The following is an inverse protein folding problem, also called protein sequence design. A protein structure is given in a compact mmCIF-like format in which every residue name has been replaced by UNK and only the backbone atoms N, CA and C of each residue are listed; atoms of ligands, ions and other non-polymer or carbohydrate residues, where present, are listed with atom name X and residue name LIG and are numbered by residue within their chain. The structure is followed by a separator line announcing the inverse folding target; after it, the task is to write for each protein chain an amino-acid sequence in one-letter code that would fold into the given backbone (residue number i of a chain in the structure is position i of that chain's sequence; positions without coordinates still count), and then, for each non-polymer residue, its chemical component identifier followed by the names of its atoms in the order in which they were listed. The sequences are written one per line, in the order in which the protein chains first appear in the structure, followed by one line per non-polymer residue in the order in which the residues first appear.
data_IF_767961738222
#
_entry.id   IF_767961738222
#
_cell.length_a   1.000
_cell.length_b   1.000
_cell.length_c   1.000
_cell.angle_alpha   90.00
_cell.angle_beta   90.00
_cell.angle_gamma   90.00
#
_symmetry.space_group_name_H-M   'P 1'
#
loop_
_entity.id
_entity.type
_entity.pdbx_description
1 polymer ?
#
# COMPACT_ATOMS: atom_id res chain seq x y z
N UNK A 1 -65.11 36.04 -4.09
CA UNK A 1 -65.31 35.20 -5.25
C UNK A 1 -64.32 35.45 -6.21
N UNK A 2 -64.06 34.49 -6.80
CA UNK A 2 -62.50 34.16 -6.96
C UNK A 2 -61.82 34.19 -8.09
N UNK A 3 -60.23 34.75 -7.97
CA UNK A 3 -59.42 35.11 -8.52
C UNK A 3 -59.29 33.12 -9.08
N UNK A 4 -59.16 32.76 -10.48
CA UNK A 4 -58.83 31.50 -11.14
C UNK A 4 -57.00 31.94 -11.90
N UNK A 5 -56.17 31.38 -10.77
CA UNK A 5 -54.84 31.30 -11.34
C UNK A 5 -54.38 29.79 -10.95
N UNK A 6 -54.35 29.42 -12.84
CA UNK A 6 -53.92 28.17 -12.51
C UNK A 6 -52.45 27.94 -12.25
N UNK A 7 -51.90 27.39 -11.23
CA UNK A 7 -50.57 27.43 -11.34
C UNK A 7 -49.79 26.08 -11.97
N UNK A 8 -48.93 26.60 -12.79
CA UNK A 8 -47.87 25.25 -14.03
C UNK A 8 -47.02 24.79 -12.72
N UNK A 9 -47.72 23.44 -12.12
CA UNK A 9 -46.74 22.67 -11.56
C UNK A 9 -45.27 22.07 -12.44
N UNK A 10 -44.67 22.60 -12.62
CA UNK A 10 -42.90 21.97 -13.18
C UNK A 10 -42.66 20.88 -12.36
N UNK A 11 -43.01 19.84 -11.87
CA UNK A 11 -42.21 18.49 -11.68
C UNK A 11 -40.56 18.34 -12.75
N UNK A 12 -39.43 19.29 -12.15
CA UNK A 12 -38.70 19.32 -12.44
C UNK A 12 -38.04 17.88 -11.61
N UNK A 13 -37.97 16.63 -12.52
CA UNK A 13 -37.71 15.00 -12.32
C UNK A 13 -36.01 15.45 -12.20
N UNK A 14 -35.16 14.76 -10.91
CA UNK A 14 -34.25 15.09 -10.70
C UNK A 14 -33.31 14.24 -11.23
N UNK A 15 -32.06 14.56 -12.24
CA UNK A 15 -31.50 14.52 -13.04
C UNK A 15 -30.47 13.25 -12.92
N UNK A 16 -31.05 11.95 -13.95
CA UNK A 16 -30.04 10.65 -13.03
C UNK A 16 -28.23 11.16 -12.79
N UNK A 17 -28.15 11.00 -11.49
CA UNK A 17 -26.70 10.57 -11.03
C UNK A 17 -25.58 9.96 -11.66
N UNK A 18 -24.57 10.28 -12.50
CA UNK A 18 -23.76 9.67 -13.19
C UNK A 18 -23.26 8.44 -12.36
N UNK A 19 -23.10 7.67 -13.50
CA UNK A 19 -22.51 5.93 -12.88
C UNK A 19 -21.09 6.24 -11.96
N UNK A 20 -21.15 5.68 -11.08
CA UNK A 20 -20.48 5.46 -10.11
C UNK A 20 -18.85 5.02 -11.24
N UNK A 21 -17.78 6.01 -11.26
CA UNK A 21 -16.78 5.10 -11.85
C UNK A 21 -16.08 3.50 -11.27
N UNK A 22 -15.60 2.51 -12.46
CA UNK A 22 -15.68 1.61 -12.70
C UNK A 22 -14.09 1.51 -12.12
N UNK A 23 -14.34 1.80 -10.64
CA UNK A 23 -12.61 1.49 -9.99
C UNK A 23 -12.76 -0.03 -9.47
N UNK A 24 -13.55 -0.60 -9.60
CA UNK A 24 -13.48 -2.11 -8.76
C UNK A 24 -12.82 -3.28 -9.81
N UNK A 25 -12.45 -2.35 -11.04
CA UNK A 25 -11.83 -3.83 -12.27
C UNK A 25 -10.54 -3.22 -12.59
N UNK A 26 -9.79 -1.89 -11.98
CA UNK A 26 -8.67 -1.46 -12.80
C UNK A 26 -7.99 -2.16 -11.04
N UNK A 27 -8.32 -1.86 -9.72
CA UNK A 27 -8.04 -2.54 -8.76
C UNK A 27 -7.78 -3.90 -9.09
N UNK A 28 -8.72 -5.14 -9.19
CA UNK A 28 -8.74 -6.29 -9.28
C UNK A 28 -7.47 -6.97 -10.27
N UNK A 29 -7.35 -6.50 -11.85
CA UNK A 29 -6.20 -6.80 -12.29
C UNK A 29 -4.92 -5.98 -12.00
N UNK A 30 -4.81 -5.27 -10.98
CA UNK A 30 -3.30 -4.72 -10.13
C UNK A 30 -3.15 -6.11 -9.11
N UNK A 31 -4.14 -6.20 -8.51
CA UNK A 31 -4.21 -7.42 -7.10
C UNK A 31 -3.36 -8.58 -8.01
N UNK A 32 -3.96 -9.23 -9.44
CA UNK A 32 -3.83 -10.26 -9.74
C UNK A 32 -2.13 -10.01 -10.15
N UNK A 33 -1.52 -9.04 -10.74
CA UNK A 33 -0.25 -8.93 -11.27
C UNK A 33 0.65 -9.36 -10.04
N UNK A 34 0.47 -8.83 -9.21
CA UNK A 34 1.16 -8.17 -7.65
C UNK A 34 1.19 -10.09 -7.20
N UNK A 35 -0.03 -10.26 -7.09
CA UNK A 35 -0.13 -11.77 -6.87
C UNK A 35 0.44 -12.88 -7.54
N UNK A 36 0.79 -12.63 -9.27
CA UNK A 36 1.38 -13.44 -9.87
C UNK A 36 3.11 -13.18 -9.76
N UNK A 37 3.18 -12.02 -9.52
CA UNK A 37 4.99 -11.09 -8.95
C UNK A 37 5.04 -12.22 -7.98
N UNK A 38 4.14 -11.94 -6.61
CA UNK A 38 4.81 -12.70 -5.46
C UNK A 38 5.21 -14.43 -5.58
N UNK A 39 3.79 -14.59 -6.24
CA UNK A 39 3.74 -16.51 -6.44
C UNK A 39 5.29 -16.36 -7.64
N UNK A 40 5.53 -15.76 -8.43
CA UNK A 40 6.92 -15.86 -8.84
C UNK A 40 8.10 -15.92 -8.21
N UNK A 41 8.50 -14.60 -7.01
CA UNK A 41 9.72 -14.62 -6.32
C UNK A 41 9.74 -15.54 -5.66
N UNK A 42 8.18 -16.17 -4.70
CA UNK A 42 8.11 -17.40 -3.95
C UNK A 42 8.71 -19.11 -4.55
N UNK A 43 8.36 -19.05 -6.18
CA UNK A 43 8.37 -20.23 -6.68
C UNK A 43 9.68 -20.35 -7.13
N UNK A 44 10.86 -19.13 -7.24
CA UNK A 44 12.20 -19.34 -7.39
C UNK A 44 13.08 -19.28 -6.20
N UNK A 45 12.34 -19.57 -5.20
CA UNK A 45 13.46 -19.41 -3.81
C UNK A 45 13.84 -18.08 -3.33
N UNK A 46 13.44 -17.38 -4.01
CA UNK A 46 13.77 -15.82 -3.80
C UNK A 46 13.77 -14.87 -2.21
N UNK A 47 12.50 -15.86 -1.59
CA UNK A 47 11.86 -15.18 -0.63
C UNK A 47 11.82 -16.47 0.21
N UNK A 48 11.70 -16.32 2.03
CA UNK A 48 11.78 -17.31 3.13
C UNK A 48 10.45 -17.75 2.94
N UNK A 49 10.11 -18.24 3.48
CA UNK A 49 8.80 -19.11 4.74
C UNK A 49 8.88 -18.04 5.50
N UNK A 50 9.38 -17.28 6.20
CA UNK A 50 8.65 -16.24 7.05
C UNK A 50 8.29 -15.05 6.61
N UNK A 51 8.23 -14.30 5.57
CA UNK A 51 7.64 -13.38 4.88
C UNK A 51 6.62 -13.94 3.99
N UNK A 52 5.88 -15.41 3.24
CA UNK A 52 5.10 -15.80 2.65
C UNK A 52 4.01 -15.90 4.50
N UNK A 53 4.60 -16.48 5.44
CA UNK A 53 4.05 -16.78 6.76
C UNK A 53 3.25 -15.09 7.34
N UNK A 54 4.13 -14.51 7.48
CA UNK A 54 3.69 -12.63 7.69
C UNK A 54 2.36 -12.34 6.78
N UNK A 55 2.77 -12.92 5.24
CA UNK A 55 1.42 -12.17 4.39
C UNK A 55 -0.12 -12.75 4.80
N UNK A 56 0.21 -14.21 5.22
CA UNK A 56 -0.95 -14.89 5.87
C UNK A 56 -1.53 -14.40 7.39
N UNK A 57 -0.45 -14.52 7.99
CA UNK A 57 -0.76 -14.21 9.29
C UNK A 57 -1.09 -12.75 9.56
N UNK A 58 -0.36 -11.90 9.15
CA UNK A 58 -1.10 -10.67 8.67
C UNK A 58 -2.51 -10.46 7.82
N UNK A 59 -2.73 -11.13 7.26
CA UNK A 59 -4.00 -11.06 6.67
C UNK A 59 -5.16 -11.51 7.91
N UNK A 60 -4.92 -12.33 8.39
CA UNK A 60 -5.66 -13.41 9.54
C UNK A 60 -6.05 -11.90 9.96
N UNK A 61 -4.64 -11.17 11.15
CA UNK A 61 -5.01 -10.79 11.97
C UNK A 61 -5.62 -9.15 12.00
N UNK A 62 -5.12 -8.75 10.82
CA UNK A 62 -5.60 -7.64 10.35
C UNK A 62 -7.26 -7.26 10.26
N UNK A 63 -7.52 -8.37 8.68
CA UNK A 63 -8.90 -8.80 8.22
C UNK A 63 -9.91 -9.41 8.75
N UNK A 64 -9.61 -10.44 9.77
CA UNK A 64 -10.47 -11.34 10.66
C UNK A 64 -10.55 -11.15 12.22
N UNK A 65 -9.52 -10.87 12.71
CA UNK A 65 -9.41 -10.39 13.98
C UNK A 65 -9.50 -8.74 14.35
N UNK A 66 -8.69 -7.99 14.04
CA UNK A 66 -8.63 -6.86 14.26
C UNK A 66 -10.20 -5.64 13.74
N UNK A 67 -10.25 -6.47 12.55
CA UNK A 67 -11.66 -5.70 11.35
C UNK A 67 -12.73 -5.77 12.15
N UNK A 68 -12.85 -7.06 13.22
CA UNK A 68 -14.05 -7.53 13.94
C UNK A 68 -14.03 -7.42 15.42
N UNK A 69 -12.61 -7.33 16.05
CA UNK A 69 -12.60 -6.84 17.73
C UNK A 69 -12.45 -5.43 17.65
N UNK A 70 -11.49 -4.83 17.41
CA UNK A 70 -11.05 -3.52 17.92
C UNK A 70 -11.41 -2.52 16.38
N UNK A 71 -12.03 -2.38 15.48
CA UNK A 71 -12.57 -1.57 14.47
C UNK A 71 -13.60 -2.00 13.56
N UNK A 72 -15.01 -2.72 14.34
CA UNK A 72 -15.76 -3.16 13.59
C UNK A 72 -16.33 -2.19 12.46
N UNK A 73 -17.00 -2.33 11.56
CA UNK A 73 -17.53 -1.63 10.61
C UNK A 73 -18.77 -0.74 11.12
N UNK A 74 -18.68 0.16 10.98
CA UNK A 74 -19.83 1.52 11.33
C UNK A 74 -20.32 1.63 10.31
N UNK A 75 -21.76 2.07 10.14
CA UNK A 75 -22.68 2.44 8.73
C UNK A 75 -22.17 4.02 8.59
N UNK A 76 -21.92 4.54 9.31
CA UNK A 76 -22.09 6.06 9.54
C UNK A 76 -20.54 6.57 9.35
N UNK A 77 -19.73 5.89 8.91
CA UNK A 77 -18.48 6.35 8.54
C UNK A 77 -18.04 6.94 6.72
N UNK A 78 -18.66 7.86 7.28
CA UNK A 78 -17.89 8.37 5.91
C UNK A 78 -16.42 8.07 5.66
N UNK A 79 -16.17 7.68 4.43
CA UNK A 79 -14.78 7.10 4.39
C UNK A 79 -13.84 8.83 3.64
N UNK A 80 -13.87 9.85 4.68
CA UNK A 80 -13.19 10.95 3.91
C UNK A 80 -11.59 10.09 3.95
N UNK A 81 -11.00 11.08 2.66
CA UNK A 81 -10.34 10.79 1.75
C UNK A 81 -9.20 11.27 2.90
N UNK A 82 -8.04 10.03 3.30
CA UNK A 82 -7.12 10.46 4.30
C UNK A 82 -6.32 11.30 3.51
N UNK A 83 -6.04 11.51 2.10
CA UNK A 83 -4.99 12.48 1.27
C UNK A 83 -5.97 13.18 0.88
N UNK A 84 -5.54 14.75 0.71
CA UNK A 84 -6.12 15.37 -0.65
C UNK A 84 -5.27 15.31 -1.85
N UNK A 85 -6.18 14.57 -3.04
CA UNK A 85 -5.30 13.89 -3.87
C UNK A 85 -4.68 15.06 -4.82
N UNK A 86 -5.02 16.20 -4.44
CA UNK A 86 -4.89 17.82 -5.38
C UNK A 86 -3.60 18.29 -5.03
N UNK A 87 -3.44 17.71 -3.96
CA UNK A 87 -1.96 18.40 -3.46
C UNK A 87 -0.80 17.59 -4.61
N UNK A 88 0.37 18.52 -5.37
CA UNK A 88 1.02 18.41 -6.39
C UNK A 88 1.98 17.51 -5.75
N UNK A 89 3.00 18.21 -4.22
CA UNK A 89 3.68 17.71 -3.46
C UNK A 89 3.29 16.22 -2.94
N UNK A 90 2.11 16.00 -2.97
CA UNK A 90 2.07 14.66 -2.47
C UNK A 90 1.63 13.51 -3.51
N UNK A 91 1.36 13.96 -4.84
CA UNK A 91 1.77 13.40 -6.35
C UNK A 91 3.12 13.04 -6.41
N UNK A 92 4.01 13.78 -6.40
CA UNK A 92 5.22 13.74 -6.50
C UNK A 92 6.02 12.83 -5.64
N UNK A 93 6.15 12.80 -4.34
CA UNK A 93 6.33 11.92 -3.38
C UNK A 93 5.68 10.23 -3.86
N UNK A 94 4.36 10.53 -4.00
CA UNK A 94 3.87 8.87 -4.38
C UNK A 94 4.61 8.38 -5.60
N UNK A 95 4.42 9.12 -6.53
CA UNK A 95 5.39 8.29 -7.88
C UNK A 95 6.90 8.72 -7.90
N UNK A 96 7.96 9.10 -7.11
CA UNK A 96 9.24 9.03 -6.04
C UNK A 96 9.35 7.85 -5.63
N UNK A 97 8.15 7.67 -4.76
CA UNK A 97 8.50 6.23 -3.68
C UNK A 97 7.79 5.22 -4.59
N UNK A 98 7.08 5.08 -5.89
CA UNK A 98 6.99 3.91 -6.42
C UNK A 98 7.79 3.89 -7.67
N UNK A 99 8.60 4.92 -8.00
CA UNK A 99 9.99 4.94 -9.09
C UNK A 99 11.70 4.23 -8.05
N UNK A 100 11.56 4.76 -6.75
CA UNK A 100 12.39 4.31 -5.76
C UNK A 100 12.26 2.31 -5.35
N UNK A 101 11.18 2.79 -4.83
CA UNK A 101 10.46 1.84 -4.13
C UNK A 101 10.16 0.14 -5.34
N UNK A 102 9.93 0.55 -5.97
CA UNK A 102 9.16 -0.37 -7.10
C UNK A 102 10.22 -0.62 -8.59
N UNK A 103 10.56 0.60 -9.15
CA UNK A 103 10.93 0.43 -10.49
C UNK A 103 12.23 -0.49 -10.16
N UNK A 104 13.36 0.74 -9.53
CA UNK A 104 14.68 -0.08 -9.33
C UNK A 104 14.86 -1.22 -8.68
N UNK A 105 14.36 -1.73 -7.38
CA UNK A 105 14.67 -2.66 -7.16
C UNK A 105 14.37 -4.01 -8.21
N UNK A 106 13.52 -3.87 -8.82
CA UNK A 106 13.22 -4.51 -9.97
C UNK A 106 13.96 -4.66 -10.97
N UNK A 107 14.27 -3.64 -11.40
CA UNK A 107 15.52 -3.81 -12.33
C UNK A 107 16.65 -4.14 -11.47
N UNK A 108 17.27 -3.62 -10.39
CA UNK A 108 17.97 -4.36 -9.82
C UNK A 108 18.52 -5.69 -9.63
N UNK A 109 16.78 -6.23 -9.69
CA UNK A 109 16.76 -8.16 -9.63
C UNK A 109 17.40 -8.53 -10.93
N UNK A 110 16.44 -7.90 -12.03
CA UNK A 110 16.05 -8.60 -13.54
C UNK A 110 17.91 -8.19 -13.61
N UNK A 111 18.66 -7.56 -13.93
CA UNK A 111 20.01 -7.56 -13.66
C UNK A 111 20.87 -7.90 -13.25
N UNK A 112 20.64 -8.48 -11.62
CA UNK A 112 21.07 -9.42 -11.18
C UNK A 112 21.16 -10.82 -11.50
N UNK A 113 19.75 -11.18 -12.00
CA UNK A 113 19.54 -12.58 -12.97
C UNK A 113 20.75 -12.51 -14.03
N UNK A 114 20.42 -11.52 -14.65
CA UNK A 114 20.90 -11.59 -16.19
C UNK A 114 22.13 -12.12 -15.77
N UNK A 115 23.16 -11.70 -14.95
CA UNK A 115 24.75 -11.54 -14.55
C UNK A 115 25.01 -12.36 -13.98
N UNK A 116 24.03 -13.25 -13.29
CA UNK A 116 24.42 -14.40 -12.16
C UNK A 116 24.56 -13.69 -10.51
N UNK A 117 24.30 -12.92 -10.32
CA UNK A 117 24.75 -12.26 -8.94
C UNK A 117 22.98 -12.91 -8.00
N UNK A 118 22.85 -14.14 -7.88
CA UNK A 118 21.89 -14.61 -6.82
C UNK A 118 22.03 -13.88 -5.53
N UNK A 119 23.02 -13.58 -5.17
CA UNK A 119 23.20 -13.29 -3.82
C UNK A 119 22.37 -11.79 -3.58
N UNK A 120 22.66 -10.58 -4.13
CA UNK A 120 22.15 -9.51 -4.52
C UNK A 120 20.81 -9.69 -5.01
N UNK A 121 20.46 -10.52 -5.88
CA UNK A 121 18.71 -10.80 -6.10
C UNK A 121 17.91 -11.57 -4.86
N UNK A 122 18.62 -12.56 -3.55
CA UNK A 122 17.76 -12.78 -3.06
C UNK A 122 17.78 -11.61 -1.73
N UNK A 123 18.90 -11.07 -1.77
CA UNK A 123 19.21 -10.02 -0.34
C UNK A 123 17.86 -8.81 -0.69
N UNK A 124 17.47 -8.97 -2.04
CA UNK A 124 16.69 -7.91 -2.70
C UNK A 124 14.78 -8.39 -2.66
N UNK A 125 14.39 -9.43 -3.10
CA UNK A 125 13.56 -10.10 -3.27
C UNK A 125 12.72 -9.82 -2.12
N UNK A 126 13.21 -10.19 -0.93
CA UNK A 126 12.02 -10.30 0.43
C UNK A 126 11.63 -8.38 0.65
N UNK A 127 12.20 -7.64 0.16
CA UNK A 127 11.53 -6.19 0.62
C UNK A 127 10.39 -6.54 -0.98
N UNK A 128 10.48 -6.82 -2.00
CA UNK A 128 9.56 -6.39 -3.31
C UNK A 128 8.50 -7.53 -2.37
N UNK A 129 8.50 -8.71 -2.36
CA UNK A 129 7.74 -9.36 -1.84
C UNK A 129 6.77 -8.87 -1.18
N UNK A 130 7.04 -7.95 0.00
CA UNK A 130 6.33 -7.37 0.65
C UNK A 130 5.28 -6.29 0.36
N UNK A 131 6.56 -5.45 -0.95
CA UNK A 131 5.98 -4.66 -1.49
C UNK A 131 4.39 -4.91 -2.01
N UNK A 132 4.85 -6.20 -2.89
CA UNK A 132 3.50 -6.52 -3.79
C UNK A 132 2.37 -7.03 -2.91
N UNK A 133 3.17 -7.86 -1.69
CA UNK A 133 1.68 -8.22 -0.71
C UNK A 133 1.18 -6.87 -0.14
N UNK A 134 1.41 -5.89 0.02
CA UNK A 134 1.34 -4.89 0.18
C UNK A 134 0.29 -3.99 -0.58
N UNK A 135 0.42 -4.02 -2.12
CA UNK A 135 -0.43 -3.53 -3.02
C UNK A 135 -1.56 -4.74 -3.38
N UNK A 136 -1.16 -5.68 -3.03
CA UNK A 136 -2.88 -7.08 -2.97
C UNK A 136 -3.20 -6.68 -2.05
N UNK A 137 -2.79 -6.22 -0.93
CA UNK A 137 -3.87 -6.10 0.06
C UNK A 137 -4.65 -4.91 0.45
N UNK A 138 -3.59 -3.94 -0.09
CA UNK A 138 -4.57 -2.26 0.15
C UNK A 138 -5.66 -2.02 0.01
N UNK A 139 -5.82 -2.41 -1.21
CA UNK A 139 -7.80 -2.57 -1.79
C UNK A 139 -8.56 -3.29 -0.92
N UNK A 140 -8.10 -3.95 -0.29
CA UNK A 140 -9.32 -5.02 0.47
C UNK A 140 -9.15 -4.19 1.73
N UNK A 141 -8.27 -3.42 2.32
CA UNK A 141 -8.89 -2.90 3.33
C UNK A 141 -9.53 -1.63 3.36
N UNK A 142 -8.62 -0.97 2.13
CA UNK A 142 -9.88 0.25 1.58
C UNK A 142 -11.07 0.16 1.31
N UNK A 143 -11.72 -1.40 1.19
CA UNK A 143 -13.05 -1.41 0.40
C UNK A 143 -14.03 -1.13 1.15
N UNK A 144 -15.15 -0.89 1.23
CA UNK A 144 -16.37 -0.66 2.26
C UNK A 144 -16.59 -2.08 3.06
N UNK A 145 -16.34 -3.08 3.02
CA UNK A 145 -16.22 -3.77 3.79
C UNK A 145 -15.29 -3.84 5.26
N UNK A 146 -14.52 -2.60 5.26
CA UNK A 146 -13.43 -2.75 6.81
C UNK A 146 -13.40 -0.90 7.20
N UNK A 147 -13.51 -0.86 7.95
CA UNK A 147 -13.28 0.49 8.55
C UNK A 147 -11.86 1.53 8.45
N UNK A 148 -11.37 2.74 8.02
CA UNK A 148 -10.44 3.38 7.57
C UNK A 148 -9.39 2.87 8.37
N UNK A 149 -9.06 2.53 9.99
CA UNK A 149 -7.93 2.36 10.71
C UNK A 149 -7.28 0.92 10.18
N UNK A 150 -8.35 0.24 9.61
CA UNK A 150 -7.76 -1.69 8.99
C UNK A 150 -7.14 -1.29 7.95
N UNK A 151 -7.84 -0.11 6.90
CA UNK A 151 -6.98 0.02 5.67
C UNK A 151 -5.44 0.73 5.87
N UNK A 152 -4.80 1.68 7.18
CA UNK A 152 -3.88 1.89 7.29
C UNK A 152 -2.98 1.05 8.22
N UNK A 153 -3.37 0.19 8.87
CA UNK A 153 -2.64 -0.32 9.41
C UNK A 153 -2.14 -1.53 8.71
N UNK A 154 -2.79 -1.89 7.62
CA UNK A 154 -2.31 -2.75 6.51
C UNK A 154 -0.70 -2.42 5.86
N UNK A 155 -0.60 -1.22 5.90
CA UNK A 155 0.36 -0.60 4.90
C UNK A 155 1.96 -0.11 6.47
N UNK A 156 0.99 -0.13 7.33
CA UNK A 156 1.93 0.18 8.98
C UNK A 156 2.86 -1.55 9.15
N UNK A 157 1.84 -2.18 8.84
CA UNK A 157 2.28 -3.73 9.36
C UNK A 157 3.49 -4.20 8.27
N UNK A 158 3.45 -3.91 6.90
CA UNK A 158 3.75 -4.39 5.67
C UNK A 158 5.05 -3.23 5.82
N UNK A 159 5.09 -2.25 6.19
CA UNK A 159 6.29 -1.45 6.65
C UNK A 159 7.41 -2.02 7.26
N UNK A 160 6.67 -2.16 8.79
CA UNK A 160 7.35 -2.66 9.94
C UNK A 160 8.33 -3.69 9.82
N UNK A 161 7.48 -4.85 8.78
CA UNK A 161 8.20 -6.02 8.45
C UNK A 161 9.55 -5.59 7.20
N UNK A 162 9.25 -4.38 6.38
CA UNK A 162 9.82 -4.52 5.18
C UNK A 162 10.89 -3.63 5.84
N UNK A 163 10.80 -2.76 6.71
CA UNK A 163 12.58 -2.27 7.36
C UNK A 163 13.80 -3.25 7.68
N UNK A 164 13.53 -4.54 8.15
CA UNK A 164 14.16 -5.89 8.39
C UNK A 164 14.82 -6.11 6.74
N UNK A 165 13.48 -6.94 5.99
CA UNK A 165 14.11 -7.14 4.96
C UNK A 165 15.28 -5.79 4.24
N UNK A 166 15.20 -4.18 4.11
CA UNK A 166 15.81 -3.80 3.79
C UNK A 166 16.97 -3.75 4.45
N UNK A 167 17.02 -3.87 5.83
CA UNK A 167 18.44 -3.71 6.47
C UNK A 167 19.14 -5.08 6.26
N UNK A 168 18.32 -5.96 6.08
CA UNK A 168 19.11 -7.18 5.84
C UNK A 168 19.88 -7.03 3.93
N UNK A 169 19.09 -6.23 3.36
CA UNK A 169 19.43 -6.44 1.92
C UNK A 169 20.92 -4.90 1.79
N UNK A 170 21.25 -4.15 2.46
CA UNK A 170 21.76 -3.53 3.03
C UNK A 170 23.02 -3.96 3.58
N UNK A 171 22.79 -5.17 4.11
CA UNK A 171 24.22 -5.58 5.06
C UNK A 171 24.68 -6.44 4.02
N UNK A 172 23.99 -7.09 3.14
CA UNK A 172 24.31 -8.15 2.53
C UNK A 172 25.09 -6.83 0.94
N UNK A 173 24.81 -6.15 0.71
CA UNK A 173 25.38 -5.35 -0.37
C UNK A 173 26.41 -4.69 0.29
N UNK A 174 26.80 -4.18 1.48
CA UNK A 174 27.94 -3.86 2.15
C UNK A 174 29.13 -4.87 2.78
N UNK A 175 28.42 -6.10 3.22
CA UNK A 175 29.51 -7.23 3.44
C UNK A 175 29.90 -8.39 2.24
N UNK A 176 29.55 -7.50 0.80
CA UNK A 176 30.47 -8.28 0.01
C UNK A 176 30.85 -7.15 -0.66
N UNK A 177 31.88 -7.52 -1.38
CA UNK A 177 33.33 -6.17 -1.94
C UNK A 177 32.94 -6.62 -3.34
N UNK A 178 32.77 -7.94 -4.29
CA UNK A 178 33.11 -8.73 -4.96
C UNK A 178 31.76 -9.00 -6.05
N UNK A 179 30.97 -8.01 -6.12
CA UNK A 179 29.84 -8.44 -7.11
C UNK A 179 29.98 -8.97 -8.51
N UNK A 180 29.38 -10.06 -9.35
CA UNK A 180 29.41 -9.87 -10.67
C UNK A 180 28.68 -8.82 -10.93
N UNK A 181 28.77 -8.06 -12.15
CA UNK A 181 28.89 -6.75 -12.99
C UNK A 181 29.84 -5.90 -12.53
N UNK A 182 30.78 -5.97 -11.87
CA UNK A 182 31.81 -4.87 -11.38
C UNK A 182 31.59 -3.90 -10.73
N UNK A 183 31.98 -2.90 -10.11
CA UNK A 183 31.83 -1.85 -9.34
C UNK A 183 30.84 -1.05 -9.43
N UNK A 184 29.75 -0.66 -10.82
CA UNK A 184 28.59 0.20 -11.06
C UNK A 184 27.75 -0.74 -10.42
N UNK A 185 27.48 -2.18 -10.71
CA UNK A 185 26.36 -2.94 -9.54
C UNK A 185 26.75 -3.06 -8.26
N UNK A 186 27.73 -2.98 -7.69
CA UNK A 186 27.90 -2.77 -6.48
C UNK A 186 27.95 -1.32 -5.64
N UNK A 187 28.21 -0.73 -6.35
CA UNK A 187 28.06 0.23 -5.85
C UNK A 187 26.52 0.78 -5.73
N UNK A 188 25.52 0.60 -7.31
CA UNK A 188 24.10 1.16 -7.35
C UNK A 188 23.63 -0.12 -6.26
N UNK A 189 23.79 -1.15 -6.63
CA UNK A 189 23.28 -1.92 -5.12
C UNK A 189 23.04 -1.57 -3.98
N UNK A 190 24.37 -0.83 -3.51
CA UNK A 190 24.24 -0.28 -1.69
C UNK A 190 23.47 1.04 -1.74
N UNK A 191 24.08 2.11 -2.76
CA UNK A 191 22.61 2.94 -3.46
C UNK A 191 21.41 2.78 -3.29
N UNK A 192 20.75 1.78 -4.13
CA UNK A 192 19.26 1.16 -4.12
C UNK A 192 19.06 1.19 -2.75
N UNK A 193 19.63 0.15 -2.33
CA UNK A 193 19.31 -0.43 -0.69
C UNK A 193 19.41 0.54 0.48
N UNK A 194 20.31 1.91 0.31
CA UNK A 194 19.88 2.50 1.45
C UNK A 194 19.37 3.53 1.24
N UNK A 195 19.16 3.71 0.06
CA UNK A 195 17.97 4.40 -0.70
C UNK A 195 16.44 4.49 -0.32
N UNK A 196 16.46 3.09 -0.56
CA UNK A 196 15.11 2.40 -0.32
C UNK A 196 15.02 2.48 1.61
N UNK A 197 15.75 2.09 2.52
CA UNK A 197 16.02 1.92 3.17
C UNK A 197 14.92 3.15 4.41
N UNK A 198 16.31 4.22 3.64
CA UNK A 198 15.66 5.79 4.52
C UNK A 198 14.20 6.04 4.07
N UNK A 199 14.28 5.48 2.89
CA UNK A 199 12.73 6.22 2.42
C UNK A 199 11.06 5.49 2.70
N UNK A 200 11.33 4.43 3.14
CA UNK A 200 10.24 3.22 3.77
C UNK A 200 10.80 3.76 5.57
N UNK A 201 11.69 3.69 5.89
CA UNK A 201 11.81 4.30 7.20
C UNK A 201 11.04 5.65 7.42
N UNK A 202 11.28 6.78 6.88
CA UNK A 202 10.59 8.00 6.52
C UNK A 202 8.55 7.41 6.46
N UNK A 203 8.79 6.55 5.22
CA UNK A 203 7.32 6.17 5.30
C UNK A 203 6.37 5.58 6.56
N UNK A 204 7.03 4.64 7.45
CA UNK A 204 6.71 4.34 8.35
C UNK A 204 6.80 5.58 9.79
N UNK A 205 8.02 5.87 9.95
CA UNK A 205 7.64 6.99 11.34
C UNK A 205 7.69 8.57 10.97
N UNK A 206 7.40 8.84 9.74
CA UNK A 206 7.46 10.39 9.49
C UNK A 206 6.26 10.49 8.77
N UNK A 207 4.84 9.62 8.41
CA UNK A 207 3.78 9.60 7.68
C UNK A 207 2.84 8.56 8.55
N UNK A 208 2.90 7.05 8.35
CA UNK A 208 2.52 6.17 8.38
C UNK A 208 1.65 5.78 9.87
N UNK A 209 2.59 6.25 10.95
CA UNK A 209 2.55 6.03 12.72
C UNK A 209 1.78 7.27 12.93
N UNK A 210 2.87 8.78 12.99
CA UNK A 210 2.40 10.28 13.25
C UNK A 210 1.14 10.59 12.63
N UNK A 211 0.75 10.52 11.68
CA UNK A 211 -0.20 11.32 10.39
C UNK A 211 -1.27 10.42 10.06
N UNK A 212 -1.01 9.28 9.34
CA UNK A 212 -2.02 8.69 9.29
C UNK A 212 -2.65 7.87 9.94
N UNK A 213 -1.83 7.29 10.53
CA UNK A 213 -2.97 6.45 11.79
C UNK A 213 -3.20 7.13 12.84
N UNK A 214 -2.90 7.82 13.47
CA UNK A 214 -4.28 8.69 14.13
C UNK A 214 -5.26 9.50 13.57
N UNK A 215 -4.99 9.85 12.28
CA UNK A 215 -5.93 10.36 11.50
C UNK A 215 -7.33 9.82 11.08
N UNK A 216 -6.70 8.10 10.93
CA UNK A 216 -7.84 6.95 10.71
C UNK A 216 -8.45 6.75 12.10
N UNK A 217 -7.67 6.74 13.06
CA UNK A 217 -8.53 6.79 14.18
C UNK A 217 -9.62 7.69 14.33
N UNK A 218 -9.25 8.99 14.52
CA UNK A 218 -9.93 10.13 14.19
C UNK A 218 -11.38 10.31 13.98
N UNK A 219 -11.48 9.91 12.36
CA UNK A 219 -12.32 9.77 11.50
C UNK A 219 -13.56 8.47 11.81
N UNK A 220 -12.70 7.55 12.35
CA UNK A 220 -13.47 6.24 13.02
C UNK A 220 -14.34 6.40 14.06
N UNK A 221 -13.79 6.91 15.61
CA UNK A 221 -14.16 7.48 16.19
C UNK A 221 -15.30 8.46 16.46
N UNK A 222 -14.77 9.50 15.79
CA UNK A 222 -16.28 10.65 15.31
C UNK A 222 -17.44 10.41 14.42
N UNK A 223 -16.98 9.25 13.75
CA UNK A 223 -18.30 8.73 13.47
C UNK A 223 -19.61 8.00 14.66
N UNK A 224 -19.32 8.14 15.98
CA UNK A 224 -20.28 7.83 16.96
C UNK A 224 -20.50 9.27 17.64
N UNK A 225 -19.83 10.13 17.30
CA UNK A 225 -20.50 11.46 17.87
C UNK A 225 -21.78 12.28 17.28
N UNK A 226 -21.37 11.88 15.50
CA UNK A 226 -22.76 12.39 15.04
C UNK A 226 -23.92 11.60 15.07
N UNK A 227 -23.99 10.48 15.66
CA UNK A 227 -25.65 10.01 15.68
C UNK A 227 -26.17 10.60 16.89
N UNK A 228 -25.44 11.84 17.74
CA UNK A 228 -26.20 12.71 19.25
C UNK A 228 -26.79 13.55 18.95
N UNK A 229 -26.66 14.16 17.33
CA UNK A 229 -27.32 15.23 16.78
C UNK A 229 -28.30 15.16 15.80
#
# INVERSE_FOLDING_TARGET
MPEEIREHGGHTDPKPSPPPPKRGLISRKRQLVFLSFMILLAAKGLVGIGEVAFVILSYIYLYEFISRFAFPRKRNEQKRRLSNPKNKLFQAYFLATAIIGLLFPICYIGDGLYRGDIHGVRAAAPHLFLLSGQAFTEPIGFSDRFATPIGILGPVFYNARRIFALLDWVKAEFSDTQRPGGPVRLYGGRAIASVNTVMWFYNLFGLLLPVFLPRSCEIYFSADDKKVD
#
